data_IF_040832503791
#
_entry.id   IF_040832503791
#
_cell.length_a   1.000
_cell.length_b   1.000
_cell.length_c   1.000
_cell.angle_alpha   90.00
_cell.angle_beta   90.00
_cell.angle_gamma   90.00
#
_symmetry.space_group_name_H-M   'P 1'
#
loop_
_entity.id
_entity.type
_entity.pdbx_description
1 polymer ?
#
# COMPACT_ATOMS: atom_id res chain seq x y z
N UNK A 1 3.52 0.90 24.44
CA UNK A 1 2.76 1.01 25.12
C UNK A 1 3.46 0.08 26.57
N UNK A 2 3.73 -0.72 26.64
CA UNK A 2 4.61 -0.94 27.92
C UNK A 2 5.34 -0.55 28.90
N UNK A 3 6.09 0.13 27.95
CA UNK A 3 7.27 0.64 28.62
C UNK A 3 6.56 1.90 29.29
N UNK A 4 5.57 2.50 28.83
CA UNK A 4 4.74 3.86 28.97
C UNK A 4 3.81 3.36 30.23
N UNK A 5 3.69 2.66 30.75
CA UNK A 5 2.89 2.15 31.85
C UNK A 5 2.90 3.74 32.90
N UNK A 6 3.93 3.20 34.11
CA UNK A 6 4.11 4.57 34.71
C UNK A 6 3.72 5.78 34.23
N UNK A 7 4.23 5.96 33.22
CA UNK A 7 4.19 7.39 32.86
C UNK A 7 2.90 7.74 32.36
N UNK A 8 1.86 7.08 31.77
CA UNK A 8 0.24 7.34 31.03
C UNK A 8 -0.42 7.45 32.45
N UNK A 9 -0.09 6.37 33.79
CA UNK A 9 -0.71 6.41 34.94
C UNK A 9 -0.52 7.59 35.23
N UNK A 10 0.45 8.24 35.62
CA UNK A 10 1.11 9.54 36.16
C UNK A 10 0.24 10.96 35.62
N UNK A 11 0.69 10.59 34.02
CA UNK A 11 -0.05 11.85 33.31
C UNK A 11 -0.40 11.53 31.67
N UNK A 12 -1.83 11.42 31.52
CA UNK A 12 -2.30 11.55 29.94
C UNK A 12 -1.91 11.29 28.97
N UNK A 13 -1.10 13.04 29.30
CA UNK A 13 -0.45 13.59 28.26
C UNK A 13 0.53 12.62 27.47
N UNK A 14 1.19 11.75 28.60
CA UNK A 14 2.18 10.97 27.76
C UNK A 14 2.14 9.78 26.49
N UNK A 15 0.71 10.14 26.35
CA UNK A 15 0.42 9.33 25.15
C UNK A 15 0.66 9.87 24.24
N UNK A 16 0.71 10.79 23.91
CA UNK A 16 1.34 11.96 22.86
C UNK A 16 2.67 11.71 22.13
N UNK A 17 3.58 11.27 22.90
CA UNK A 17 4.42 10.35 22.75
C UNK A 17 4.10 9.14 21.78
N UNK A 18 3.37 8.21 22.44
CA UNK A 18 2.90 6.95 22.31
C UNK A 18 2.67 6.82 20.13
N UNK A 19 1.86 7.96 20.19
CA UNK A 19 1.21 7.68 18.68
C UNK A 19 2.40 8.30 17.91
N UNK A 20 3.16 9.60 18.00
CA UNK A 20 4.27 9.93 17.59
C UNK A 20 4.98 9.60 16.73
N UNK A 21 5.56 8.17 17.49
CA UNK A 21 6.66 7.56 17.73
C UNK A 21 6.04 6.37 16.81
N UNK A 22 5.18 5.81 16.61
CA UNK A 22 4.22 5.06 16.10
C UNK A 22 4.11 5.49 14.47
N UNK A 23 3.78 6.60 14.22
CA UNK A 23 3.93 7.77 12.94
C UNK A 23 5.42 7.31 12.32
N UNK A 24 6.69 7.98 13.27
CA UNK A 24 7.85 7.95 13.45
C UNK A 24 8.36 6.73 12.09
N UNK A 25 8.22 5.67 13.20
CA UNK A 25 8.73 4.07 12.70
C UNK A 25 7.65 4.21 11.04
N UNK A 26 6.81 4.34 11.01
CA UNK A 26 6.03 3.74 9.63
C UNK A 26 6.57 4.93 8.59
N UNK A 27 7.48 6.23 9.12
CA UNK A 27 8.36 6.95 8.09
C UNK A 27 9.60 5.99 7.68
N UNK A 28 10.27 5.47 8.46
CA UNK A 28 11.61 4.89 7.82
C UNK A 28 11.38 3.70 6.90
N UNK A 29 10.15 2.49 6.46
CA UNK A 29 10.20 2.13 5.65
C UNK A 29 9.67 3.26 4.64
N UNK A 30 9.01 4.30 4.69
CA UNK A 30 8.89 5.12 2.96
C UNK A 30 10.04 6.01 2.70
N UNK A 31 10.81 6.58 4.02
CA UNK A 31 12.41 7.14 3.28
C UNK A 31 13.03 5.88 2.53
N UNK A 32 13.20 4.74 3.10
CA UNK A 32 13.74 3.46 2.60
C UNK A 32 13.02 3.61 1.32
N UNK A 33 11.79 3.33 0.76
CA UNK A 33 11.29 3.25 -0.34
C UNK A 33 11.60 4.59 -1.66
N UNK A 34 11.93 5.74 -0.91
CA UNK A 34 11.83 7.24 -1.77
C UNK A 34 13.88 6.78 -2.04
N UNK A 35 15.00 6.56 -0.95
CA UNK A 35 16.07 6.43 -1.30
C UNK A 35 16.21 5.32 -2.23
N UNK A 36 15.80 4.15 -2.23
CA UNK A 36 15.66 3.11 -3.44
C UNK A 36 15.18 3.89 -4.86
N UNK A 37 14.09 4.61 -4.84
CA UNK A 37 13.30 5.16 -5.74
C UNK A 37 14.14 6.41 -6.37
N UNK A 38 15.64 7.22 -5.63
CA UNK A 38 16.55 7.84 -6.56
C UNK A 38 17.88 7.40 -7.34
N UNK A 39 17.72 5.97 -6.69
CA UNK A 39 18.79 4.64 -7.38
C UNK A 39 18.28 4.43 -8.41
N UNK A 40 17.35 4.22 -9.01
CA UNK A 40 16.02 3.53 -9.86
C UNK A 40 16.43 4.24 -11.31
N UNK A 41 16.98 3.71 -12.00
CA UNK A 41 16.62 4.09 -13.78
C UNK A 41 15.37 4.25 -14.22
N UNK A 42 15.17 5.21 -14.90
CA UNK A 42 13.69 5.71 -15.23
C UNK A 42 13.26 4.31 -16.26
N UNK A 43 12.02 4.61 -16.07
CA UNK A 43 11.38 3.37 -16.92
C UNK A 43 11.21 3.20 -18.41
N UNK A 44 11.49 1.84 -19.27
CA UNK A 44 11.53 1.51 -20.47
C UNK A 44 11.16 2.55 -21.40
N UNK A 45 9.44 2.44 -20.41
CA UNK A 45 8.75 2.80 -21.87
C UNK A 45 8.18 4.22 -21.57
N UNK A 46 9.03 5.28 -20.47
CA UNK A 46 8.71 6.55 -20.89
C UNK A 46 10.20 7.16 -21.30
N UNK A 47 11.65 6.25 -21.05
CA UNK A 47 12.98 6.91 -21.87
C UNK A 47 12.49 6.83 -23.70
N UNK A 48 11.71 5.55 -23.82
CA UNK A 48 11.79 5.19 -24.98
C UNK A 48 10.39 6.36 -25.54
N UNK A 49 9.28 6.38 -25.23
CA UNK A 49 8.18 6.90 -25.65
C UNK A 49 8.30 8.46 -25.79
N UNK A 50 8.94 9.14 -24.35
CA UNK A 50 9.10 10.43 -23.95
C UNK A 50 9.98 10.96 -24.24
N UNK A 51 11.34 10.71 -23.35
CA UNK A 51 12.18 11.31 -24.07
C UNK A 51 12.79 10.66 -25.26
N UNK A 52 12.80 10.11 -25.54
CA UNK A 52 13.44 9.54 -27.38
C UNK A 52 14.64 9.15 -27.11
N UNK A 53 15.36 8.63 -25.95
CA UNK A 53 16.54 8.27 -25.56
C UNK A 53 16.36 6.65 -25.65
N UNK A 54 17.28 5.75 -26.94
CA UNK A 54 17.77 4.85 -26.45
C UNK A 54 18.02 3.88 -25.75
N UNK A 55 19.31 4.75 -25.27
CA UNK A 55 20.09 4.07 -24.47
C UNK A 55 19.91 3.77 -22.96
N UNK A 56 18.62 5.40 -22.42
CA UNK A 56 18.44 5.14 -21.29
C UNK A 56 16.97 4.36 -21.03
N UNK A 57 16.75 3.62 -22.62
CA UNK A 57 15.98 2.89 -22.11
C UNK A 57 16.08 1.45 -22.35
N UNK A 58 17.52 1.20 -22.95
CA UNK A 58 18.09 -0.13 -22.27
C UNK A 58 18.71 -0.40 -21.21
N UNK A 59 18.94 0.69 -20.49
CA UNK A 59 19.36 0.49 -18.70
C UNK A 59 18.12 0.20 -17.97
N UNK A 60 17.28 0.61 -18.16
CA UNK A 60 16.12 0.63 -17.74
C UNK A 60 15.58 -0.85 -18.33
N UNK A 61 15.95 -1.16 -19.36
CA UNK A 61 15.22 -2.74 -19.42
C UNK A 61 16.39 -3.65 -18.83
N UNK A 62 17.55 -3.57 -18.91
CA UNK A 62 18.28 -4.10 -18.41
C UNK A 62 18.26 -4.68 -17.01
N UNK A 63 17.72 -3.61 -16.11
CA UNK A 63 17.43 -2.95 -14.81
C UNK A 63 16.28 -3.94 -14.64
N UNK A 64 15.29 -3.57 -15.26
CA UNK A 64 13.97 -4.54 -15.14
C UNK A 64 14.46 -6.18 -14.84
N UNK A 65 15.31 -6.22 -15.97
CA UNK A 65 15.37 -7.75 -16.11
C UNK A 65 16.32 -8.76 -15.28
N UNK A 66 16.98 -7.32 -14.21
CA UNK A 66 17.72 -8.11 -13.09
C UNK A 66 18.83 -8.34 -13.67
N UNK A 67 19.54 -7.76 -15.17
CA UNK A 67 20.58 -8.04 -15.42
C UNK A 67 21.21 -7.07 -14.89
N UNK A 68 22.34 -6.95 -14.09
CA UNK A 68 23.31 -6.11 -13.56
C UNK A 68 24.70 -5.91 -14.63
N UNK A 69 24.55 -4.94 -15.68
CA UNK A 69 25.20 -4.55 -16.93
C UNK A 69 26.56 -3.58 -16.11
N UNK A 70 27.29 -4.48 -15.59
CA UNK A 70 28.70 -3.78 -14.98
C UNK A 70 29.10 -2.69 -16.04
N UNK A 71 28.23 -1.82 -16.07
CA UNK A 71 28.67 -0.19 -16.67
C UNK A 71 28.57 0.75 -15.83
N UNK A 72 29.59 0.62 -14.85
CA UNK A 72 29.39 1.99 -13.89
C UNK A 72 29.82 3.42 -15.53
N UNK A 73 29.11 4.45 -14.93
CA UNK A 73 28.80 5.85 -15.37
C UNK A 73 29.65 5.95 -16.55
N UNK A 74 28.73 6.95 -17.27
CA UNK A 74 29.02 7.97 -18.28
C UNK A 74 27.94 8.88 -17.69
N UNK A 75 27.50 9.76 -17.12
CA UNK A 75 27.32 10.87 -16.91
C UNK A 75 27.41 12.11 -18.29
N UNK A 76 27.03 12.13 -19.27
CA UNK A 76 27.32 12.49 -20.65
C UNK A 76 26.33 14.16 -19.84
N UNK A 77 26.97 15.51 -20.27
CA UNK A 77 26.41 16.55 -20.03
C UNK A 77 25.52 16.95 -21.10
N UNK A 78 24.09 17.31 -20.66
CA UNK A 78 22.94 17.32 -21.25
C UNK A 78 23.14 18.26 -22.82
N UNK A 79 22.78 18.32 -24.00
CA UNK A 79 22.37 19.36 -24.83
C UNK A 79 21.21 19.18 -24.90
N UNK A 80 20.87 20.57 -25.73
CA UNK A 80 19.53 21.02 -25.25
C UNK A 80 19.18 20.61 -26.91
N UNK A 81 18.52 19.60 -27.10
CA UNK A 81 18.11 19.16 -28.03
C UNK A 81 16.58 19.08 -27.98
N UNK A 82 15.85 20.50 -28.62
CA UNK A 82 14.66 20.06 -29.32
C UNK A 82 13.96 19.39 -30.87
N UNK A 83 13.35 18.98 -30.04
CA UNK A 83 11.80 18.66 -30.96
C UNK A 83 11.19 17.94 -30.44
N UNK A 84 9.83 18.88 -30.40
CA UNK A 84 8.85 18.82 -29.88
C UNK A 84 8.16 18.01 -31.04
N UNK A 85 7.49 16.87 -30.73
CA UNK A 85 6.39 15.73 -31.92
C UNK A 85 5.59 15.53 -30.37
N UNK A 86 4.46 16.39 -30.08
CA UNK A 86 3.29 16.03 -29.19
C UNK A 86 2.74 14.49 -29.67
N UNK A 87 2.92 13.53 -29.47
CA UNK A 87 2.01 12.68 -29.18
C UNK A 87 0.97 12.77 -28.88
N UNK A 88 -0.34 13.62 -29.95
CA UNK A 88 -1.50 13.78 -29.76
C UNK A 88 -2.54 12.69 -30.34
N UNK A 89 -2.13 11.19 -29.14
CA UNK A 89 -3.29 10.38 -29.58
C UNK A 89 -4.14 9.59 -28.12
N UNK A 90 -4.54 10.61 -27.19
CA UNK A 90 -4.82 10.76 -26.47
C UNK A 90 -6.53 10.58 -26.81
N UNK A 91 -7.17 10.44 -27.92
CA UNK A 91 -8.83 10.39 -28.38
C UNK A 91 -9.45 9.40 -28.25
N UNK A 92 -9.13 8.34 -28.12
CA UNK A 92 -9.72 7.35 -28.66
C UNK A 92 -9.83 5.92 -27.47
N UNK A 93 -9.26 6.33 -26.20
CA UNK A 93 -9.50 5.15 -25.22
C UNK A 93 -10.79 5.16 -25.02
N UNK A 94 -11.60 6.40 -24.25
CA UNK A 94 -12.74 6.58 -23.55
C UNK A 94 -13.69 5.93 -24.94
N UNK A 95 -13.46 5.68 -25.78
CA UNK A 95 -14.71 5.15 -26.94
C UNK A 95 -14.54 3.86 -26.87
N UNK A 96 -13.30 3.03 -26.79
CA UNK A 96 -12.76 1.62 -27.19
C UNK A 96 -13.48 1.52 -25.99
N UNK A 97 -13.10 1.84 -24.86
CA UNK A 97 -13.78 1.65 -23.62
C UNK A 97 -15.30 1.49 -23.40
N UNK A 98 -16.33 1.97 -23.77
CA UNK A 98 -17.67 2.45 -23.87
C UNK A 98 -17.52 1.11 -25.29
N UNK A 99 -17.38 0.77 -26.12
CA UNK A 99 -17.48 0.11 -27.02
C UNK A 99 -16.87 -1.69 -26.87
N UNK A 100 -16.40 -1.57 -25.73
CA UNK A 100 -15.72 -2.87 -25.21
C UNK A 100 -16.57 -3.52 -23.98
N UNK A 101 -16.64 -2.88 -23.19
CA UNK A 101 -18.03 -2.75 -22.10
C UNK A 101 -19.59 -2.63 -22.41
N UNK A 102 -19.71 -2.43 -23.48
CA UNK A 102 -20.95 -2.50 -23.99
C UNK A 102 -21.67 -3.82 -24.42
N UNK A 103 -20.80 -4.83 -24.12
CA UNK A 103 -20.75 -6.39 -24.65
C UNK A 103 -21.02 -6.81 -23.34
N UNK A 104 -22.23 -7.61 -22.97
CA UNK A 104 -22.42 -7.52 -21.76
C UNK A 104 -21.74 -8.66 -21.11
N UNK A 105 -21.13 -9.77 -22.23
CA UNK A 105 -20.01 -10.64 -21.74
C UNK A 105 -19.07 -10.39 -20.63
N UNK A 106 -18.38 -8.56 -20.93
CA UNK A 106 -17.37 -8.07 -20.75
C UNK A 106 -17.83 -7.44 -19.09
N UNK A 107 -19.25 -6.88 -19.61
CA UNK A 107 -19.84 -6.34 -18.44
C UNK A 107 -20.14 -6.57 -17.27
N UNK A 108 -20.69 -8.06 -17.23
CA UNK A 108 -20.87 -8.78 -16.23
C UNK A 108 -19.53 -8.94 -15.37
N UNK A 109 -18.71 -9.71 -15.73
CA UNK A 109 -17.03 -9.45 -14.87
C UNK A 109 -16.94 -8.29 -14.47
N UNK A 110 -17.07 -7.04 -15.42
CA UNK A 110 -16.88 -5.71 -14.30
C UNK A 110 -17.58 -5.69 -13.68
N UNK A 111 -18.70 -5.77 -13.44
CA UNK A 111 -20.16 -5.38 -12.26
C UNK A 111 -19.79 -6.72 -11.40
N UNK A 112 -19.75 -7.85 -11.79
CA UNK A 112 -19.13 -8.65 -10.45
C UNK A 112 -17.92 -8.64 -9.61
N UNK A 113 -16.70 -7.99 -10.53
CA UNK A 113 -15.81 -7.73 -9.50
C UNK A 113 -15.58 -6.44 -8.72
N UNK A 114 -16.31 -5.23 -9.45
CA UNK A 114 -16.75 -4.14 -9.07
C UNK A 114 -17.65 -4.52 -8.09
N UNK A 115 -18.92 -4.92 -7.93
CA UNK A 115 -19.68 -5.49 -6.89
C UNK A 115 -18.93 -6.16 -5.33
N UNK A 116 -18.24 -7.27 -5.95
CA UNK A 116 -17.43 -8.17 -4.85
C UNK A 116 -16.12 -7.44 -4.12
N UNK A 117 -15.26 -5.86 -4.68
CA UNK A 117 -14.57 -5.58 -3.95
C UNK A 117 -14.97 -4.12 -3.50
N UNK A 118 -16.48 -3.68 -3.58
CA UNK A 118 -17.18 -2.62 -3.24
C UNK A 118 -17.92 -3.48 -1.41
N UNK A 119 -18.32 -4.38 -1.66
CA UNK A 119 -19.04 -5.34 -1.07
C UNK A 119 -17.60 -5.44 0.48
N UNK A 120 -17.09 -5.87 -0.25
CA UNK A 120 -15.63 -6.50 1.10
C UNK A 120 -14.94 -4.96 1.67
N UNK A 121 -14.92 -4.02 0.96
CA UNK A 121 -14.29 -2.76 1.39
C UNK A 121 -15.40 -2.31 2.43
N UNK A 122 -16.45 -2.14 2.52
CA UNK A 122 -17.50 -1.83 3.16
C UNK A 122 -17.37 -2.42 4.33
N UNK A 123 -17.11 -3.73 4.51
CA UNK A 123 -17.21 -4.59 5.52
C UNK A 123 -15.88 -4.47 6.43
N UNK A 124 -14.69 -4.71 5.24
CA UNK A 124 -13.03 -4.57 6.07
C UNK A 124 -12.76 -3.29 6.54
N UNK A 125 -12.81 -2.10 5.95
CA UNK A 125 -12.71 -1.12 6.36
C UNK A 125 -13.78 -0.24 7.24
N UNK A 126 -15.49 -1.14 7.74
CA UNK A 126 -15.90 -0.85 8.69
C UNK A 126 -15.89 -1.31 10.03
N UNK A 127 -15.00 -2.60 10.05
CA UNK A 127 -14.49 -2.98 11.17
C UNK A 127 -13.62 -2.82 11.22
N UNK A 128 -12.55 -2.60 10.71
CA UNK A 128 -11.41 -2.44 10.65
C UNK A 128 -10.94 -0.55 11.64
N UNK A 129 -11.85 0.04 11.15
CA UNK A 129 -11.77 1.31 11.44
C UNK A 129 -12.49 1.09 12.95
N UNK A 130 -13.77 0.46 13.19
CA UNK A 130 -14.59 0.43 14.43
C UNK A 130 -13.59 -0.78 15.40
N UNK A 131 -12.62 -0.52 15.07
CA UNK A 131 -12.16 -2.06 16.25
C UNK A 131 -12.14 -2.13 17.88
N UNK A 132 -11.99 -0.85 17.86
CA UNK A 132 -12.30 -0.31 19.92
C UNK A 132 -13.90 -1.33 19.99
N UNK A 133 -14.74 -0.58 18.85
CA UNK A 133 -16.27 -1.09 20.13
C UNK A 133 -16.09 -3.11 19.33
N UNK A 134 -15.88 -2.94 18.24
CA UNK A 134 -15.76 -4.60 18.27
C UNK A 134 -15.10 -5.30 19.20
N UNK A 135 -13.73 -4.85 19.69
CA UNK A 135 -13.01 -5.98 20.59
C UNK A 135 -13.97 -5.76 22.05
N UNK A 136 -14.56 -4.29 22.48
CA UNK A 136 -15.35 -4.19 23.13
C UNK A 136 -16.71 -5.26 23.19
N UNK A 137 -17.11 -5.24 22.36
CA UNK A 137 -18.42 -6.07 21.95
C UNK A 137 -17.93 -7.49 22.23
N UNK A 138 -16.93 -7.94 21.72
CA UNK A 138 -16.26 -9.23 22.25
C UNK A 138 -16.24 -9.53 24.02
N UNK A 139 -16.59 -8.65 24.49
CA UNK A 139 -16.13 -8.57 25.95
C UNK A 139 -14.65 -8.53 26.27
N UNK A 140 -13.70 -8.22 25.74
CA UNK A 140 -12.36 -8.28 25.94
C UNK A 140 -11.74 -7.12 26.55
N UNK A 141 -12.51 -5.92 25.91
CA UNK A 141 -12.36 -4.64 26.93
C UNK A 141 -12.77 -4.54 28.30
N UNK A 142 -11.97 -4.07 29.25
CA UNK A 142 -12.31 -3.92 30.20
C UNK A 142 -13.50 -2.39 30.54
N UNK A 143 -14.57 -2.76 31.20
CA UNK A 143 -15.35 -1.42 31.68
C UNK A 143 -14.82 -0.10 32.00
N UNK A 144 -14.53 0.67 30.91
CA UNK A 144 -14.40 1.93 31.07
C UNK A 144 -14.39 2.86 32.03
N UNK A 145 -15.70 2.59 32.97
CA UNK A 145 -15.60 3.05 34.34
C UNK A 145 -14.96 2.83 35.42
N UNK A 146 -13.65 1.85 35.28
CA UNK A 146 -13.12 1.25 36.09
C UNK A 146 -11.67 1.12 35.92
N UNK A 147 -11.31 1.26 34.66
CA UNK A 147 -10.01 0.98 34.00
C UNK A 147 -9.52 2.07 33.80
N UNK A 148 -7.95 1.85 34.02
CA UNK A 148 -7.03 2.83 33.72
C UNK A 148 -7.00 3.39 32.14
N UNK A 149 -6.61 4.54 31.92
CA UNK A 149 -7.00 4.96 30.28
C UNK A 149 -5.52 3.89 29.67
N UNK A 150 -4.71 3.30 30.21
CA UNK A 150 -3.32 3.04 29.70
C UNK A 150 -3.76 1.42 29.49
N UNK A 151 -4.85 0.59 30.65
CA UNK A 151 -5.34 -0.37 30.42
C UNK A 151 -6.27 -0.99 29.15
N UNK A 152 -7.46 0.33 29.14
CA UNK A 152 -8.26 0.20 27.87
C UNK A 152 -7.07 -0.15 26.46
N UNK A 153 -6.46 1.06 26.85
CA UNK A 153 -5.50 1.12 25.00
C UNK A 153 -4.40 -0.35 25.34
N UNK A 154 -4.14 -0.88 26.25
CA UNK A 154 -3.11 -2.05 26.15
C UNK A 154 -4.03 -3.41 25.84
N UNK A 155 -5.27 -3.51 26.32
CA UNK A 155 -6.12 -4.13 26.30
C UNK A 155 -6.06 -4.29 24.78
N UNK A 156 -7.27 -3.22 23.85
CA UNK A 156 -7.07 -3.03 22.55
C UNK A 156 -6.03 -3.36 21.95
N UNK A 157 -5.13 -2.85 22.39
CA UNK A 157 -4.15 -3.27 21.23
C UNK A 157 -3.53 -4.82 21.26
N UNK A 158 -3.36 -5.53 22.58
CA UNK A 158 -3.61 -7.13 22.82
C UNK A 158 -4.87 -7.94 21.66
N UNK A 159 -5.67 -7.29 22.09
CA UNK A 159 -7.09 -7.84 20.99
C UNK A 159 -6.46 -7.59 20.01
N UNK A 160 -6.57 -6.50 19.48
CA UNK A 160 -5.71 -6.27 17.87
C UNK A 160 -4.43 -7.33 17.30
N UNK A 161 -3.58 -7.56 18.18
CA UNK A 161 -2.59 -8.36 17.77
C UNK A 161 -3.21 -9.71 17.70
N UNK A 162 -4.31 -10.26 18.90
CA UNK A 162 -4.31 -11.47 18.78
C UNK A 162 -5.46 -11.61 17.72
N UNK A 163 -6.20 -10.93 17.21
CA UNK A 163 -6.77 -11.19 15.87
C UNK A 163 -6.28 -10.86 14.56
N UNK A 164 -4.83 -9.91 14.56
CA UNK A 164 -4.05 -10.05 13.34
C UNK A 164 -3.17 -11.65 13.48
N UNK A 165 -2.50 -11.97 13.92
CA UNK A 165 -1.98 -13.20 14.63
C UNK A 165 -2.70 -14.17 13.96
N UNK A 166 -3.60 -14.19 14.68
CA UNK A 166 -4.91 -15.69 14.39
C UNK A 166 -5.70 -15.64 13.34
N UNK A 167 -6.23 -14.32 12.72
CA UNK A 167 -7.00 -14.31 11.72
C UNK A 167 -6.24 -13.93 10.70
N UNK A 168 -5.82 -12.80 10.12
CA UNK A 168 -5.34 -12.22 8.89
C UNK A 168 -4.32 -12.61 8.39
N UNK A 169 -2.97 -13.10 9.67
CA UNK A 169 -1.90 -13.56 8.57
C UNK A 169 -2.40 -15.14 8.35
N UNK A 170 -2.95 -16.01 8.94
CA UNK A 170 -2.76 -17.46 8.58
C UNK A 170 -3.79 -17.24 7.70
N UNK A 171 -4.95 -16.11 7.18
CA UNK A 171 -6.20 -16.11 6.21
C UNK A 171 -4.38 -15.93 5.21
N UNK A 172 -4.31 -14.98 4.80
CA UNK A 172 -3.34 -14.76 3.89
C UNK A 172 -2.53 -15.54 2.87
N UNK A 173 -1.75 -16.37 4.00
CA UNK A 173 -1.18 -17.40 3.94
C UNK A 173 -1.75 -18.95 3.34
N UNK A 174 -3.64 -18.69 4.09
CA UNK A 174 -4.13 -19.92 3.18
C UNK A 174 -4.97 -19.35 1.71
N UNK A 175 -4.87 -18.06 1.45
CA UNK A 175 -5.11 -18.02 0.02
C UNK A 175 -3.79 -17.71 -0.57
N UNK A 176 -2.65 -17.99 -0.23
CA UNK A 176 -1.05 -17.68 -1.23
C UNK A 176 -1.33 -19.41 -1.53
N UNK A 177 -1.66 -20.32 -0.49
CA UNK A 177 -1.64 -21.73 -1.08
C UNK A 177 -2.65 -22.40 -2.15
N UNK A 178 -4.07 -21.70 -1.80
CA UNK A 178 -4.89 -22.27 -2.16
C UNK A 178 -5.25 -21.45 -3.59
N UNK A 179 -5.00 -20.05 -3.49
CA UNK A 179 -5.17 -19.34 -4.89
C UNK A 179 -5.37 -19.95 -6.42
N UNK A 180 -3.83 -21.10 -6.32
CA UNK A 180 -3.65 -21.50 -7.98
C UNK A 180 -4.46 -22.35 -7.90
N UNK A 181 -4.39 -23.31 -6.62
CA UNK A 181 -5.69 -24.28 -7.08
C UNK A 181 -7.39 -24.31 -6.95
N UNK A 182 -7.78 -23.54 -6.40
CA UNK A 182 -9.24 -22.92 -5.98
C UNK A 182 -9.96 -21.76 -7.25
N UNK A 183 -8.93 -21.63 -7.35
CA UNK A 183 -8.96 -20.07 -9.04
C UNK A 183 -8.74 -18.84 -8.03
#
# INVERSE_FOLDING_TARGET
LAIFKVPIEANQINIDYVWRILLALGVVPAACTLYSRFHLPESPRYAERVLKDPELAEIGKAYALGVQSKSSAKLVPREPMAHTKKLADDRHHFRDFRIYFSQWRNLKVLIGTCSTWFLLDIAFYGLSLNQSIVISAIGFAPDTTKASPWETLFKQAVGNLIISLLGAIPGYYVTVFTVEHLG
#
